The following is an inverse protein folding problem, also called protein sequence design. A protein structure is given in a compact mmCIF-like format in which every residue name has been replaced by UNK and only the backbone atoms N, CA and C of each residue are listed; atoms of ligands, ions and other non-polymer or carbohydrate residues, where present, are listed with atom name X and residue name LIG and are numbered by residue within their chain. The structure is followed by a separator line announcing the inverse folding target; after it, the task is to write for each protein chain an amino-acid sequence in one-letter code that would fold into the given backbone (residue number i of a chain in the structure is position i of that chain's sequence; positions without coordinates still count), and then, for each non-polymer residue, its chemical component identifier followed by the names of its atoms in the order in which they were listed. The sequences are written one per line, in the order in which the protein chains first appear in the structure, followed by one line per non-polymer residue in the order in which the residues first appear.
data_IF_276122226122
#
_entry.id   IF_276122226122
#
_cell.length_a   1.000
_cell.length_b   1.000
_cell.length_c   1.000
_cell.angle_alpha   90.00
_cell.angle_beta   90.00
_cell.angle_gamma   90.00
#
_symmetry.space_group_name_H-M   'P 1'
#
loop_
_entity.id
_entity.type
_entity.pdbx_description
1 polymer ?
#
# COMPACT_ATOMS: atom_id res chain seq x y z
N UNK A 1 -50.32 -22.25 20.00
CA UNK A 1 -48.83 -23.06 18.83
C UNK A 1 -48.09 -22.03 18.65
N UNK A 2 -46.73 -22.78 18.88
CA UNK A 2 -45.52 -22.01 18.89
C UNK A 2 -44.70 -21.74 17.72
N UNK A 3 -44.21 -21.13 17.77
CA UNK A 3 -42.68 -20.52 16.83
C UNK A 3 -42.86 -19.46 16.31
N UNK A 4 -42.16 -18.72 17.37
CA UNK A 4 -40.70 -17.79 17.43
C UNK A 4 -39.76 -17.36 16.20
N UNK A 5 -39.66 -16.18 15.80
CA UNK A 5 -38.58 -15.87 15.32
C UNK A 5 -38.26 -14.33 16.48
N UNK A 6 -37.16 -14.58 16.98
CA UNK A 6 -36.47 -13.36 18.00
C UNK A 6 -36.20 -12.35 17.25
N UNK A 7 -35.58 -10.85 17.93
CA UNK A 7 -35.03 -10.27 17.40
C UNK A 7 -33.77 -9.93 18.30
N UNK A 8 -32.68 -10.04 17.59
CA UNK A 8 -31.59 -9.95 18.32
C UNK A 8 -30.17 -9.25 17.41
N UNK A 9 -29.94 -7.88 17.44
CA UNK A 9 -28.93 -6.99 17.10
C UNK A 9 -29.46 -5.45 17.55
N UNK A 10 -29.04 -5.94 19.02
CA UNK A 10 -28.94 -4.62 20.00
C UNK A 10 -27.89 -4.08 20.25
N UNK A 11 -26.83 -3.42 20.03
CA UNK A 11 -25.83 -3.47 21.22
C UNK A 11 -26.17 -2.80 22.73
N UNK A 12 -25.76 -3.60 23.50
CA UNK A 12 -26.03 -3.70 24.93
C UNK A 12 -24.94 -2.91 25.59
N UNK A 13 -25.88 -1.29 26.09
CA UNK A 13 -25.20 -0.49 26.96
C UNK A 13 -24.79 -0.96 28.04
N UNK A 14 -23.14 -0.77 28.41
CA UNK A 14 -22.98 -1.10 29.63
C UNK A 14 -23.09 -0.31 30.42
N UNK A 15 -23.64 0.28 31.79
CA UNK A 15 -23.74 1.25 32.81
C UNK A 15 -22.56 0.68 33.46
N UNK A 16 -21.85 1.39 33.61
CA UNK A 16 -21.11 1.85 35.30
C UNK A 16 -20.10 1.07 36.18
N UNK A 17 -18.94 1.89 36.48
CA UNK A 17 -18.33 1.47 37.92
C UNK A 17 -17.58 0.60 37.91
N UNK A 18 -16.30 0.56 38.28
CA UNK A 18 -15.39 -0.34 38.93
C UNK A 18 -13.86 0.11 37.91
N UNK A 19 -13.37 1.11 38.90
CA UNK A 19 -11.82 1.22 37.75
C UNK A 19 -11.15 0.25 38.11
N UNK A 20 -10.39 -0.05 36.83
CA UNK A 20 -9.01 -1.31 37.23
C UNK A 20 -8.70 -0.65 35.60
N UNK A 21 -6.95 -0.82 35.97
CA UNK A 21 -6.64 -0.13 34.19
C UNK A 21 -6.13 -1.56 33.42
N UNK A 22 -7.41 -1.49 32.47
CA UNK A 22 -6.72 -2.83 31.40
C UNK A 22 -6.52 -2.07 30.71
N UNK A 23 -5.77 -1.41 29.40
CA UNK A 23 -5.16 -1.24 28.01
C UNK A 23 -6.01 -2.26 27.60
N UNK A 24 -6.65 -1.31 26.80
CA UNK A 24 -7.21 -2.21 25.28
C UNK A 24 -5.82 -3.00 24.39
N UNK A 25 -5.39 -4.09 24.64
CA UNK A 25 -4.38 -5.02 24.00
C UNK A 25 -5.21 -5.34 22.42
N UNK A 26 -5.16 -4.40 22.00
CA UNK A 26 -4.75 -4.84 20.46
C UNK A 26 -4.74 -6.13 20.06
N UNK A 27 -5.48 -6.57 20.15
CA UNK A 27 -5.16 -8.56 19.47
C UNK A 27 -3.98 -8.35 18.26
N UNK A 28 -2.58 -8.93 19.01
CA UNK A 28 -1.69 -9.45 18.59
C UNK A 28 -1.92 -10.71 18.25
N UNK A 29 -2.66 -11.08 17.52
CA UNK A 29 -2.80 -12.41 16.94
C UNK A 29 -1.31 -12.84 16.18
N UNK A 30 -0.46 -13.76 16.31
CA UNK A 30 0.41 -13.82 15.27
C UNK A 30 -0.15 -13.86 13.90
N UNK A 31 0.08 -13.25 13.00
CA UNK A 31 -0.26 -13.87 11.29
C UNK A 31 0.08 -15.24 11.13
N UNK A 32 -0.99 -16.18 10.68
CA UNK A 32 -1.37 -17.44 10.41
C UNK A 32 -1.20 -17.94 9.25
N UNK A 33 0.04 -19.00 8.82
CA UNK A 33 -0.13 -19.56 7.63
C UNK A 33 -1.31 -19.33 7.01
N UNK A 34 -2.18 -20.35 7.94
CA UNK A 34 -3.63 -20.17 7.11
C UNK A 34 -4.08 -18.73 6.33
N UNK A 35 -4.14 -17.59 7.24
CA UNK A 35 -4.34 -16.66 7.01
C UNK A 35 -3.49 -15.91 5.71
N UNK A 36 -2.60 -16.05 5.42
CA UNK A 36 -1.71 -15.74 4.27
C UNK A 36 -1.81 -16.61 3.23
N UNK A 37 -2.39 -18.58 3.41
CA UNK A 37 -2.71 -18.66 2.04
C UNK A 37 -3.74 -18.51 1.67
N UNK A 38 -5.12 -18.10 2.63
CA UNK A 38 -6.18 -17.28 2.05
C UNK A 38 -6.25 -16.31 1.43
N UNK A 39 -5.09 -15.14 2.01
CA UNK A 39 -5.08 -13.98 1.13
C UNK A 39 -4.49 -14.04 -0.46
N UNK A 40 -3.40 -14.73 -0.39
CA UNK A 40 -3.12 -15.86 -1.53
C UNK A 40 -3.86 -15.96 -2.42
N UNK A 41 -4.77 -16.94 -1.67
CA UNK A 41 -5.68 -17.20 -3.20
C UNK A 41 -6.73 -16.24 -3.51
N UNK A 42 -6.93 -15.28 -2.72
CA UNK A 42 -7.92 -14.34 -3.15
C UNK A 42 -7.25 -12.92 -3.94
N UNK A 43 -6.25 -12.84 -4.08
CA UNK A 43 -5.29 -11.97 -4.50
C UNK A 43 -5.46 -11.87 -5.51
N UNK A 44 -5.89 -12.42 -6.59
CA UNK A 44 -5.66 -12.33 -8.31
C UNK A 44 -7.08 -11.91 -8.67
N UNK A 45 -8.32 -11.72 -7.52
CA UNK A 45 -9.57 -11.33 -7.65
C UNK A 45 -9.11 -9.66 -7.12
N UNK A 46 -8.24 -9.17 -6.82
CA UNK A 46 -8.50 -7.61 -6.60
C UNK A 46 -6.94 -7.27 -7.51
N UNK A 47 -6.50 -7.44 -8.60
CA UNK A 47 -6.02 -7.05 -9.23
C UNK A 47 -6.57 -6.48 -10.64
N UNK A 48 -6.08 -5.77 -11.65
CA UNK A 48 -6.68 -5.18 -12.64
C UNK A 48 -7.17 -6.27 -13.68
N UNK A 49 -7.83 -5.94 -14.53
CA UNK A 49 -8.54 -6.67 -15.94
C UNK A 49 -6.94 -7.08 -16.67
N UNK A 50 -7.26 -8.29 -16.46
CA UNK A 50 -5.80 -8.79 -17.61
C UNK A 50 -5.34 -8.38 -18.63
N UNK A 51 -6.30 -7.89 -19.43
CA UNK A 51 -5.51 -7.08 -20.81
C UNK A 51 -5.32 -5.31 -20.33
N UNK A 52 -5.43 -4.88 -19.10
CA UNK A 52 -4.78 -3.76 -18.24
C UNK A 52 -3.45 -3.18 -19.06
N UNK A 53 -2.44 -3.84 -18.39
CA UNK A 53 -1.21 -4.07 -18.88
C UNK A 53 -0.82 -4.02 -20.38
N UNK A 54 -1.50 -4.68 -21.10
CA UNK A 54 -1.35 -4.54 -22.78
C UNK A 54 -1.84 -3.32 -22.73
N UNK A 55 -2.54 -3.15 -22.87
CA UNK A 55 -3.12 -1.70 -22.86
C UNK A 55 -2.59 -0.58 -22.83
N UNK A 56 -1.67 -0.24 -21.44
CA UNK A 56 -0.90 0.40 -21.30
C UNK A 56 0.50 0.36 -21.41
N UNK A 57 1.31 -1.04 -22.48
CA UNK A 57 1.90 -0.69 -23.30
C UNK A 57 1.97 -0.38 -24.62
N UNK A 58 0.77 -0.73 -25.02
CA UNK A 58 0.67 -0.26 -26.59
C UNK A 58 0.52 1.21 -26.76
N UNK A 59 0.32 2.04 -25.81
CA UNK A 59 0.00 3.16 -25.28
C UNK A 59 -1.52 3.90 -26.09
N UNK A 60 -2.55 2.71 -25.35
CA UNK A 60 -4.02 3.07 -25.88
C UNK A 60 -4.87 4.21 -24.82
N UNK A 61 -5.48 4.95 -25.90
CA UNK A 61 -5.89 6.33 -25.14
C UNK A 61 -4.46 6.98 -24.22
N UNK A 62 -3.50 7.32 -24.45
CA UNK A 62 -2.68 7.59 -23.11
C UNK A 62 -2.50 7.14 -21.78
N UNK A 63 -2.94 5.92 -21.49
CA UNK A 63 -3.54 5.22 -20.39
C UNK A 63 -2.61 5.22 -19.95
N UNK A 64 -1.33 4.72 -19.73
CA UNK A 64 0.18 4.99 -19.17
C UNK A 64 0.43 6.20 -18.39
N UNK A 65 0.17 7.36 -19.46
CA UNK A 65 0.60 8.98 -18.96
C UNK A 65 -0.62 9.35 -18.38
N UNK A 66 -1.42 8.88 -18.12
CA UNK A 66 -2.83 8.88 -17.25
C UNK A 66 -1.96 8.69 -15.73
N UNK A 67 -2.38 7.41 -15.89
CA UNK A 67 -1.56 6.55 -14.91
C UNK A 67 -0.63 6.99 -13.94
N UNK A 68 0.23 8.04 -15.18
CA UNK A 68 1.86 8.63 -14.27
C UNK A 68 1.31 9.62 -13.63
N UNK A 69 0.55 10.60 -14.48
CA UNK A 69 -0.24 11.71 -13.88
C UNK A 69 -1.20 11.82 -12.52
N UNK A 70 -1.83 10.08 -12.45
CA UNK A 70 -2.83 10.71 -11.42
C UNK A 70 -1.83 9.99 -9.93
N UNK A 71 -0.35 9.04 -10.37
CA UNK A 71 0.27 8.53 -9.22
C UNK A 71 1.12 10.08 -8.72
N UNK A 72 1.50 10.72 -9.71
CA UNK A 72 2.50 11.87 -9.27
C UNK A 72 1.54 13.29 -8.87
N UNK A 73 0.44 13.13 -8.85
CA UNK A 73 -0.81 13.81 -8.00
C UNK A 73 -0.55 13.22 -6.46
N UNK A 74 -1.12 11.69 -6.70
CA UNK A 74 -1.34 11.01 -5.40
C UNK A 74 0.06 11.45 -4.40
N UNK A 75 1.07 11.20 -5.36
CA UNK A 75 2.21 11.15 -4.27
C UNK A 75 2.42 12.46 -3.57
N UNK A 76 2.80 13.27 -4.41
CA UNK A 76 1.94 14.92 -3.53
C UNK A 76 1.56 15.13 -2.77
N UNK A 77 0.06 14.65 -2.37
CA UNK A 77 -0.82 14.84 -1.68
C UNK A 77 -0.26 14.25 -0.50
N UNK A 78 0.07 12.44 -0.40
CA UNK A 78 0.50 11.67 0.59
C UNK A 78 1.48 12.36 1.52
N UNK A 79 2.91 13.28 0.43
CA UNK A 79 4.13 14.17 1.33
C UNK A 79 3.61 15.05 2.25
N UNK A 80 2.79 15.90 1.42
CA UNK A 80 1.87 17.26 2.23
C UNK A 80 1.29 16.42 3.54
N UNK A 81 0.76 15.56 3.34
CA UNK A 81 -0.19 14.96 4.69
C UNK A 81 0.21 13.47 5.59
N UNK A 82 1.06 12.90 4.89
CA UNK A 82 2.63 12.14 6.07
C UNK A 82 1.79 11.51 5.80
N UNK A 83 1.11 10.79 4.05
CA UNK A 83 0.88 9.12 4.78
C UNK A 83 1.85 8.60 3.71
N UNK A 84 1.67 7.20 4.49
CA UNK A 84 2.33 6.32 4.65
C UNK A 84 2.21 5.34 2.82
N UNK A 85 3.61 4.49 2.93
CA UNK A 85 3.52 3.33 1.86
C UNK A 85 2.45 2.92 1.39
N UNK A 86 1.62 2.20 2.36
CA UNK A 86 0.03 1.43 2.23
C UNK A 86 -0.70 2.25 1.53
N UNK A 87 -0.91 3.33 1.84
CA UNK A 87 -2.42 4.33 1.64
C UNK A 87 -1.48 4.63 0.15
N UNK A 88 -0.46 4.73 -0.54
CA UNK A 88 -0.18 4.65 -1.91
C UNK A 88 -0.42 3.69 -2.65
N UNK A 89 -0.30 2.42 -2.13
CA UNK A 89 -0.29 0.99 -2.79
C UNK A 89 -1.83 0.82 -3.16
N UNK A 90 -2.31 1.32 -1.94
CA UNK A 90 -4.00 1.36 -2.08
C UNK A 90 -4.47 2.52 -2.93
N UNK A 91 -4.25 3.00 -3.37
CA UNK A 91 -4.67 4.44 -3.85
C UNK A 91 -4.44 3.73 -5.20
N UNK A 92 -3.32 3.41 -5.45
CA UNK A 92 -3.01 2.79 -7.05
C UNK A 92 -3.67 1.36 -7.28
N UNK A 93 -3.77 0.77 -6.34
CA UNK A 93 -4.76 -0.46 -6.67
C UNK A 93 -6.28 -0.30 -7.00
N UNK A 94 -7.27 0.97 -6.58
CA UNK A 94 -8.41 1.23 -7.18
C UNK A 94 -8.03 1.90 -7.62
N UNK A 95 -7.03 2.72 -8.32
CA UNK A 95 -6.69 3.46 -9.49
C UNK A 95 -6.30 2.20 -10.35
N UNK A 96 -5.83 1.69 -10.42
CA UNK A 96 -4.98 0.90 -11.88
C UNK A 96 -6.75 -0.54 -12.16
N UNK A 97 -7.10 -0.99 -11.07
CA UNK A 97 -8.84 -1.40 -11.41
C UNK A 97 -9.81 -0.90 -11.83
N UNK A 98 -9.73 0.22 -11.10
CA UNK A 98 -10.51 1.48 -11.99
C UNK A 98 -10.41 1.86 -13.45
N UNK A 99 -9.34 2.08 -13.62
CA UNK A 99 -8.69 2.08 -15.17
C UNK A 99 -9.03 0.69 -16.22
N UNK A 100 -8.68 -0.16 -15.33
CA UNK A 100 -8.77 -1.64 -16.48
C UNK A 100 -10.16 -1.92 -16.77
N UNK A 101 -11.63 -1.47 -16.24
CA UNK A 101 -12.75 -1.34 -16.44
C UNK A 101 -13.37 -0.31 -17.16
N UNK A 102 -12.65 0.95 -17.08
CA UNK A 102 -13.36 2.31 -17.36
C UNK A 102 -12.14 2.68 -18.13
N UNK A 103 -12.92 3.45 -19.67
CA UNK A 103 -12.25 4.49 -20.29
C UNK A 103 -12.57 5.91 -20.07
N UNK A 104 -11.53 6.63 -20.11
CA UNK A 104 -11.59 7.72 -20.35
C UNK A 104 -11.37 8.29 -21.35
N UNK A 105 -11.62 9.23 -22.65
CA UNK A 105 -11.52 10.05 -23.62
C UNK A 105 -10.09 10.34 -23.59
N UNK A 106 -9.19 10.55 -24.45
CA UNK A 106 -7.78 11.25 -24.41
C UNK A 106 -8.53 12.83 -24.06
N UNK A 107 -7.24 13.28 -23.47
CA UNK A 107 -7.20 14.55 -23.54
C UNK A 107 -8.46 15.05 -21.89
N UNK A 108 -9.02 14.03 -21.33
CA UNK A 108 -9.64 14.58 -20.22
C UNK A 108 -8.87 14.25 -19.21
N UNK A 109 -8.02 15.50 -18.44
CA UNK A 109 -7.21 15.30 -17.79
C UNK A 109 -7.69 15.80 -16.41
N UNK A 110 -8.81 16.31 -16.37
CA UNK A 110 -9.64 16.98 -15.15
C UNK A 110 -10.30 15.32 -14.55
N UNK A 111 -10.87 14.71 -14.97
CA UNK A 111 -11.07 13.14 -15.09
C UNK A 111 -10.43 12.61 -14.17
N UNK A 112 -9.25 12.34 -14.74
CA UNK A 112 -7.80 11.62 -14.67
C UNK A 112 -7.41 11.96 -12.98
N UNK A 113 -7.42 13.61 -12.64
CA UNK A 113 -7.17 14.62 -11.07
C UNK A 113 -8.46 13.98 -10.36
N UNK A 114 -9.55 14.05 -11.04
CA UNK A 114 -11.12 13.50 -10.10
C UNK A 114 -10.56 12.19 -9.74
N UNK A 115 -10.54 11.51 -10.54
CA UNK A 115 -10.31 9.91 -9.76
C UNK A 115 -9.29 9.64 -9.09
N UNK A 116 -7.94 10.79 -9.16
CA UNK A 116 -6.57 10.31 -8.28
C UNK A 116 -7.06 10.60 -6.99
N UNK A 117 -7.74 12.18 -6.37
CA UNK A 117 -8.32 12.46 -5.25
C UNK A 117 -9.04 11.19 -4.73
N UNK A 118 -9.74 10.77 -5.32
CA UNK A 118 -10.88 9.98 -5.06
C UNK A 118 -10.30 8.76 -4.43
N UNK A 119 -9.84 8.39 -5.31
CA UNK A 119 -9.00 6.99 -4.98
C UNK A 119 -8.20 7.07 -4.14
N UNK A 120 -7.12 8.21 -3.49
CA UNK A 120 -6.56 8.53 -2.39
C UNK A 120 -7.65 8.70 -1.34
N UNK A 121 -8.49 9.39 -1.43
CA UNK A 121 -9.38 9.39 -0.37
C UNK A 121 -9.96 8.62 0.32
N UNK A 122 -10.52 7.58 -0.23
CA UNK A 122 -11.14 6.18 -0.16
C UNK A 122 -9.50 4.49 0.60
N UNK A 123 -8.39 5.44 0.04
CA UNK A 123 -7.33 4.82 0.66
C UNK A 123 -7.17 4.76 1.91
N UNK A 124 -6.92 6.78 2.24
CA UNK A 124 -7.27 7.36 3.57
C UNK A 124 -7.94 6.75 4.55
N UNK A 125 -8.98 6.21 3.93
CA UNK A 125 -10.09 6.23 4.83
C UNK A 125 -10.02 4.87 5.25
N UNK A 126 -9.17 3.98 5.23
CA UNK A 126 -8.73 2.69 5.02
C UNK A 126 -7.89 2.52 6.24
N UNK A 127 -6.71 3.30 5.76
CA UNK A 127 -5.36 3.31 6.11
C UNK A 127 -4.57 4.24 7.03
N UNK A 128 -5.15 5.22 7.17
CA UNK A 128 -4.77 6.50 7.95
C UNK A 128 -5.50 7.02 8.97
N UNK A 129 -5.15 7.18 10.04
CA UNK A 129 -5.60 7.20 11.56
C UNK A 129 -6.17 8.50 11.47
N UNK A 130 -6.06 9.71 10.68
CA UNK A 130 -6.23 11.10 10.33
C UNK A 130 -6.44 11.04 9.20
N UNK A 131 -7.87 11.65 8.58
CA UNK A 131 -8.16 11.63 6.99
C UNK A 131 -8.57 13.21 6.75
N UNK A 132 -7.89 14.22 6.44
CA UNK A 132 -8.18 15.50 6.13
C UNK A 132 -9.52 15.47 5.13
N UNK A 133 -9.76 16.69 5.51
CA UNK A 133 -11.19 17.07 4.37
C UNK A 133 -11.20 16.99 2.74
N UNK A 134 -12.02 16.75 1.89
CA UNK A 134 -11.66 16.59 0.77
C UNK A 134 -10.86 17.78 0.21
N UNK A 135 -11.00 18.88 0.48
CA UNK A 135 -10.54 20.27 -0.23
C UNK A 135 -9.37 19.95 0.70
N UNK A 136 -8.32 19.68 1.36
CA UNK A 136 -7.09 20.08 1.71
C UNK A 136 -6.18 18.64 1.00
N UNK A 137 -7.15 17.29 0.43
CA UNK A 137 -6.40 16.23 0.10
C UNK A 137 -6.18 16.77 -1.16
N UNK A 138 -6.55 18.03 -1.84
CA UNK A 138 -6.31 18.73 -3.28
C UNK A 138 -5.30 19.43 -3.05
N UNK A 139 -4.22 18.43 -2.98
CA UNK A 139 -2.40 18.90 -2.74
C UNK A 139 -1.98 19.61 -4.10
N UNK A 140 -0.58 19.99 -4.31
CA UNK A 140 0.44 19.86 -5.17
C UNK A 140 -0.30 20.97 -6.20
N UNK A 141 -0.75 21.96 -5.95
CA UNK A 141 -0.89 23.06 -7.45
C UNK A 141 -1.69 22.24 -8.22
N UNK A 142 -3.55 22.02 -7.92
CA UNK A 142 -4.17 20.75 -8.97
C UNK A 142 -4.07 21.92 -9.57
N UNK A 143 -4.24 21.16 -10.96
CA UNK A 143 -5.07 22.23 -12.09
C UNK A 143 -6.41 22.00 -12.24
N UNK A 144 -6.97 21.53 -11.39
CA UNK A 144 -8.30 21.68 -11.16
C UNK A 144 -8.47 21.58 -9.77
N UNK A 145 -9.84 22.27 -9.19
CA UNK A 145 -10.23 22.27 -7.65
C UNK A 145 -11.10 21.64 -7.34
N UNK A 146 -11.67 20.68 -6.88
CA UNK A 146 -12.94 20.12 -7.01
C UNK A 146 -13.94 20.58 -5.80
N UNK A 147 -15.44 21.04 -6.00
CA UNK A 147 -16.54 20.24 -4.71
C UNK A 147 -16.03 19.15 -4.10
N UNK A 148 -16.51 19.05 -2.83
CA UNK A 148 -16.58 17.84 -2.02
C UNK A 148 -17.62 17.20 -2.44
N UNK A 149 -18.35 17.66 -3.24
CA UNK A 149 -19.92 16.78 -3.45
C UNK A 149 -19.01 15.81 -5.24
N UNK A 150 -18.39 16.69 -5.94
CA UNK A 150 -18.18 15.99 -7.11
C UNK A 150 -16.99 14.72 -6.57
N UNK A 151 -16.29 15.29 -5.87
CA UNK A 151 -15.52 13.88 -5.10
C UNK A 151 -15.81 12.80 -4.30
N UNK A 152 -16.96 12.81 -3.88
CA UNK A 152 -18.16 12.16 -3.12
C UNK A 152 -18.83 11.19 -4.47
N UNK A 153 -18.79 11.69 -5.37
CA UNK A 153 -19.90 11.43 -6.37
C UNK A 153 -18.93 9.99 -7.50
N UNK A 154 -17.48 10.66 -7.57
CA UNK A 154 -16.11 9.75 -8.01
C UNK A 154 -16.23 8.86 -7.09
N UNK A 155 -15.68 9.08 -5.99
CA UNK A 155 -15.77 7.47 -4.73
C UNK A 155 -16.61 6.80 -4.79
N UNK A 156 -18.13 7.50 -5.05
CA UNK A 156 -19.32 6.06 -5.13
C UNK A 156 -19.22 5.56 -6.50
N UNK A 157 -18.51 6.09 -7.62
CA UNK A 157 -18.21 5.36 -9.14
C UNK A 157 -17.09 4.21 -8.59
N UNK A 158 -16.04 4.82 -7.86
CA UNK A 158 -14.75 3.92 -7.47
C UNK A 158 -15.08 2.56 -6.76
N UNK A 159 -16.17 2.76 -5.54
CA UNK A 159 -16.89 1.84 -5.32
C UNK A 159 -17.69 0.63 -6.01
N UNK A 160 -18.30 1.56 -6.45
CA UNK A 160 -19.32 0.39 -7.72
C UNK A 160 -18.77 -0.08 -8.44
N UNK A 161 -17.86 0.41 -9.12
CA UNK A 161 -16.75 -0.49 -10.09
C UNK A 161 -15.53 -1.39 -9.39
N UNK A 162 -15.55 -1.23 -7.90
CA UNK A 162 -14.49 -1.72 -7.56
C UNK A 162 -15.70 -3.25 -6.55
N UNK A 163 -16.90 -3.41 -6.89
CA UNK A 163 -17.79 -3.90 -6.40
C UNK A 163 -17.38 -4.40 -4.76
N UNK A 164 -17.52 -2.94 -4.01
CA UNK A 164 -17.01 -2.16 -2.52
C UNK A 164 -15.70 -2.75 -2.22
N UNK A 165 -14.91 -3.81 -3.00
CA UNK A 165 -13.89 -4.47 -2.50
C UNK A 165 -12.65 -3.88 -1.70
N UNK A 166 -12.69 -2.86 -1.25
CA UNK A 166 -11.67 -1.92 -1.29
C UNK A 166 -10.37 -1.94 0.03
N UNK A 167 -10.87 -3.47 0.50
CA UNK A 167 -9.65 -4.53 0.94
C UNK A 167 -8.59 -5.23 0.22
N UNK A 168 -8.49 -4.07 -0.32
CA UNK A 168 -7.03 -4.86 -1.78
C UNK A 168 -5.91 -5.20 -0.73
N UNK A 169 -5.62 -6.74 -0.89
CA UNK A 169 -4.40 -7.22 -0.77
C UNK A 169 -2.80 -6.42 -1.99
N UNK A 170 -2.61 -5.89 -1.40
CA UNK A 170 -1.33 -4.77 -1.52
C UNK A 170 0.07 -5.50 -1.52
N UNK A 171 1.36 -5.91 -2.61
CA UNK A 171 2.58 -6.50 -2.13
C UNK A 171 2.94 -6.28 -0.30
N UNK A 172 1.89 -4.90 0.29
CA UNK A 172 2.77 -3.79 1.25
C UNK A 172 2.28 -5.08 2.33
N UNK A 173 1.01 -5.61 2.04
CA UNK A 173 0.27 -6.26 3.23
C UNK A 173 0.99 -7.62 3.93
N UNK A 174 2.02 -8.43 2.81
CA UNK A 174 2.95 -9.58 3.28
C UNK A 174 4.03 -9.34 3.56
N UNK A 175 4.81 -7.91 3.97
CA UNK A 175 6.03 -7.48 4.39
C UNK A 175 6.34 -7.91 5.63
N UNK A 176 5.57 -7.73 6.66
CA UNK A 176 5.65 -8.51 7.96
C UNK A 176 6.09 -10.01 7.73
N UNK A 177 4.95 -10.61 7.12
CA UNK A 177 4.69 -12.02 7.36
C UNK A 177 5.95 -12.81 6.74
N UNK A 178 7.06 -11.93 5.62
CA UNK A 178 8.12 -12.59 4.86
C UNK A 178 9.02 -12.24 5.68
N UNK A 179 9.50 -11.28 6.01
CA UNK A 179 10.23 -11.00 6.83
C UNK A 179 10.48 -11.46 8.26
N UNK A 180 9.28 -11.80 8.91
CA UNK A 180 9.27 -12.87 9.77
C UNK A 180 9.78 -14.10 9.58
N UNK A 181 9.11 -14.20 8.93
CA UNK A 181 9.22 -16.01 8.37
C UNK A 181 10.86 -16.03 7.68
N UNK A 182 11.56 -15.09 7.25
CA UNK A 182 13.22 -15.05 7.25
C UNK A 182 14.00 -15.00 8.08
N UNK A 183 13.75 -14.47 9.46
CA UNK A 183 14.02 -14.33 10.51
C UNK A 183 14.37 -15.43 11.39
N UNK A 184 15.69 -15.44 12.10
CA UNK A 184 15.67 -16.77 13.04
C UNK A 184 14.87 -16.48 14.08
N UNK A 185 14.26 -17.59 14.35
CA UNK A 185 13.27 -18.14 15.16
C UNK A 185 12.08 -17.22 15.31
N UNK A 186 11.44 -16.98 14.17
CA UNK A 186 10.28 -16.05 13.20
C UNK A 186 9.99 -14.69 14.61
N UNK A 187 11.10 -14.30 14.93
CA UNK A 187 11.23 -13.24 15.68
C UNK A 187 10.91 -12.25 14.57
N UNK A 188 9.88 -11.06 15.44
CA UNK A 188 9.38 -9.77 14.54
C UNK A 188 10.48 -9.15 14.21
N UNK A 189 9.96 -8.88 12.47
CA UNK A 189 11.51 -7.85 12.30
C UNK A 189 11.30 -6.96 12.26
N UNK A 190 12.93 -6.01 12.34
CA UNK A 190 12.89 -4.78 12.66
C UNK A 190 12.28 -3.52 11.92
N UNK A 191 11.70 -3.04 12.51
CA UNK A 191 11.20 -1.96 11.58
C UNK A 191 11.67 -0.86 10.78
N UNK A 192 12.77 -1.08 10.58
CA UNK A 192 13.79 -0.19 9.29
C UNK A 192 13.64 -1.08 8.52
N UNK A 193 13.87 -2.69 8.43
CA UNK A 193 13.51 -3.66 7.60
C UNK A 193 12.23 -3.37 6.72
N UNK A 194 10.74 -3.44 7.74
CA UNK A 194 9.48 -2.68 7.60
C UNK A 194 9.96 -2.01 6.54
N UNK A 195 10.39 -0.37 6.38
CA UNK A 195 9.98 0.65 6.16
C UNK A 195 10.60 0.65 5.48
N UNK A 196 12.50 0.01 5.21
CA UNK A 196 12.66 0.57 3.39
C UNK A 196 12.09 -0.81 2.73
N UNK A 197 11.53 -2.07 3.07
CA UNK A 197 10.78 -2.95 2.39
C UNK A 197 9.58 -1.97 1.38
N UNK A 198 8.51 -1.13 2.47
CA UNK A 198 7.22 -0.67 2.01
C UNK A 198 7.96 0.67 1.20
N UNK A 199 9.03 1.36 1.03
CA UNK A 199 9.52 2.28 0.47
C UNK A 199 9.83 1.48 -1.10
N UNK A 200 10.73 0.45 -1.00
CA UNK A 200 10.83 -0.03 -2.26
C UNK A 200 9.39 -0.44 -2.88
N UNK A 201 8.74 -0.79 -2.40
CA UNK A 201 7.35 -1.62 -3.01
C UNK A 201 6.60 0.25 -3.44
N UNK A 202 6.64 1.19 -3.05
CA UNK A 202 5.93 2.41 -3.10
C UNK A 202 6.26 2.85 -4.34
N UNK A 203 7.94 3.01 -4.25
CA UNK A 203 8.85 3.63 -5.64
C UNK A 203 8.71 2.90 -6.56
N UNK A 204 8.58 1.31 -6.84
CA UNK A 204 8.30 0.81 -7.92
C UNK A 204 6.46 1.02 -8.46
N UNK A 205 6.07 1.40 -7.79
CA UNK A 205 4.41 1.57 -8.18
C UNK A 205 4.34 3.00 -9.21
N UNK A 206 5.56 3.66 -9.22
CA UNK A 206 5.85 4.50 -10.71
C UNK A 206 6.01 3.47 -12.06
N UNK A 207 6.29 2.62 -12.04
CA UNK A 207 6.67 1.47 -13.18
C UNK A 207 5.42 0.72 -13.57
N UNK A 208 4.84 0.03 -14.20
CA UNK A 208 3.97 -0.60 -14.62
C UNK A 208 4.69 -1.88 -14.69
N UNK A 209 6.11 -2.02 -14.92
CA UNK A 209 6.36 -3.54 -15.10
C UNK A 209 5.91 -4.63 -13.61
N UNK A 210 5.85 -3.74 -12.40
CA UNK A 210 5.10 -4.85 -11.22
C UNK A 210 3.77 -4.91 -10.92
N UNK A 211 2.86 -4.71 -12.02
CA UNK A 211 1.75 -5.08 -12.81
C UNK A 211 1.78 -6.41 -12.85
N UNK A 212 2.39 -7.14 -13.77
CA UNK A 212 2.60 -8.01 -14.36
C UNK A 212 2.45 -9.32 -13.49
N UNK A 213 2.80 -9.04 -12.35
CA UNK A 213 3.23 -10.26 -10.69
C UNK A 213 2.21 -9.81 -9.85
N UNK A 214 2.37 -11.27 -8.84
CA UNK A 214 1.35 -10.86 -8.07
C UNK A 214 1.81 -10.22 -6.91
N UNK A 215 1.00 -9.83 -5.88
CA UNK A 215 0.78 -9.37 -4.51
C UNK A 215 2.04 -9.89 -3.69
N UNK A 216 2.19 -11.23 -3.60
CA UNK A 216 2.86 -11.83 -2.71
C UNK A 216 3.95 -12.68 -3.31
N UNK A 217 4.44 -12.83 -4.88
CA UNK A 217 5.31 -12.24 -5.56
C UNK A 217 6.40 -11.47 -5.10
N UNK A 218 6.32 -9.95 -5.32
CA UNK A 218 6.42 -8.71 -4.92
C UNK A 218 6.81 -8.29 -4.00
N UNK A 219 6.03 -8.79 -2.86
CA UNK A 219 6.44 -8.98 -1.95
C UNK A 219 7.51 -9.95 -1.10
N UNK A 220 7.42 -10.91 -1.27
CA UNK A 220 8.57 -12.00 -1.43
C UNK A 220 9.83 -11.45 -1.97
N UNK A 221 10.08 -10.94 -3.26
CA UNK A 221 11.32 -10.57 -3.44
C UNK A 221 11.55 -9.84 -2.80
N UNK A 222 10.74 -8.65 -2.59
CA UNK A 222 11.11 -6.79 -1.83
C UNK A 222 11.72 -7.82 -0.70
N UNK A 223 11.46 -8.23 0.23
CA UNK A 223 11.87 -8.93 1.48
C UNK A 223 13.08 -9.79 1.50
N UNK A 224 13.54 -10.79 0.59
CA UNK A 224 14.47 -10.84 0.35
C UNK A 224 15.67 -9.93 -0.06
N UNK A 225 15.47 -8.81 -1.16
CA UNK A 225 16.29 -8.35 -1.68
C UNK A 225 16.58 -7.17 -0.10
N UNK A 226 15.46 -6.77 0.48
CA UNK A 226 16.35 -5.76 1.85
C UNK A 226 16.66 -6.53 2.49
N UNK A 227 16.55 -7.82 2.68
CA UNK A 227 17.23 -8.84 4.03
C UNK A 227 18.60 -9.14 3.69
N UNK A 228 18.97 -9.05 1.67
CA UNK A 228 20.18 -9.85 1.59
C UNK A 228 20.10 -11.23 1.19
N UNK A 229 18.87 -11.59 0.91
CA UNK A 229 18.85 -13.23 1.19
C UNK A 229 18.32 -13.51 -0.20
N UNK A 230 17.93 -12.76 -1.36
CA UNK A 230 17.85 -12.65 -2.70
C UNK A 230 17.88 -14.12 -3.27
N UNK A 231 19.09 -14.54 -3.51
CA UNK A 231 20.22 -15.74 -3.94
C UNK A 231 20.58 -16.72 -2.96
N UNK A 232 20.30 -16.85 -1.62
CA UNK A 232 20.25 -17.82 -0.67
C UNK A 232 19.17 -18.69 -0.60
N UNK A 233 18.06 -18.44 -0.76
CA UNK A 233 16.80 -18.82 -1.04
C UNK A 233 17.12 -20.04 -1.84
N UNK A 234 16.88 -21.55 -1.28
CA UNK A 234 15.68 -22.34 -1.77
C UNK A 234 14.34 -22.60 -1.22
N UNK A 235 13.61 -22.06 -2.05
CA UNK A 235 12.48 -22.00 -2.43
C UNK A 235 11.43 -23.88 -1.94
N UNK A 236 12.35 -24.51 -2.27
CA UNK A 236 12.16 -25.78 -2.59
C UNK A 236 13.15 -26.71 -0.98
N UNK A 237 13.68 -25.79 -0.09
CA UNK A 237 13.73 -26.47 1.33
C UNK A 237 13.34 -25.85 2.33
N UNK A 238 13.34 -26.72 3.15
CA UNK A 238 12.05 -26.30 4.49
C UNK A 238 13.17 -25.33 5.64
N UNK A 239 13.79 -24.84 4.82
CA UNK A 239 14.66 -23.55 6.14
C UNK A 239 13.20 -22.54 6.24
N UNK A 240 12.12 -22.17 5.61
CA UNK A 240 11.44 -21.44 5.30
C UNK A 240 9.73 -21.51 5.47
N UNK A 241 8.99 -20.63 5.57
CA UNK A 241 7.25 -21.47 5.37
C UNK A 241 6.94 -22.30 4.57
N UNK A 242 6.20 -22.92 4.03
CA UNK A 242 5.79 -24.20 3.08
C UNK A 242 4.84 -22.78 1.79
N UNK A 243 4.48 -21.70 2.51
CA UNK A 243 4.20 -20.67 1.69
C UNK A 243 5.05 -20.00 0.62
N UNK A 244 6.23 -20.13 0.52
CA UNK A 244 7.46 -19.80 0.00
C UNK A 244 7.19 -20.81 -1.35
N UNK A 245 6.60 -22.08 -1.79
CA UNK A 245 6.69 -23.01 -2.44
C UNK A 245 5.38 -22.86 -3.09
N UNK A 246 4.62 -22.18 -3.14
CA UNK A 246 3.17 -21.53 -3.27
C UNK A 246 3.69 -20.41 -4.88
N UNK A 247 5.12 -19.60 -4.45
CA UNK A 247 5.65 -18.78 -5.50
C UNK A 247 6.21 -19.40 -6.27
N UNK A 248 6.25 -18.79 -7.52
CA UNK A 248 7.35 -19.05 -8.71
C UNK A 248 8.39 -18.43 -8.47
N UNK A 249 9.48 -19.28 -7.71
CA UNK A 249 10.91 -18.42 -7.85
C UNK A 249 11.54 -17.84 -8.79
N UNK A 250 11.40 -18.33 -10.30
CA UNK A 250 11.89 -17.85 -11.51
C UNK A 250 11.00 -16.10 -11.29
N UNK A 251 10.23 -15.69 -11.26
CA UNK A 251 9.55 -14.59 -11.27
C UNK A 251 9.79 -13.93 -10.05
N UNK A 252 9.98 -14.21 -8.79
CA UNK A 252 10.22 -13.63 -7.50
C UNK A 252 11.88 -13.08 -7.75
N UNK A 253 12.43 -13.94 -8.44
CA UNK A 253 13.77 -14.15 -9.04
C UNK A 253 14.03 -12.65 -9.84
N UNK A 254 13.20 -12.52 -10.68
CA UNK A 254 12.94 -11.52 -11.97
C UNK A 254 12.48 -10.32 -11.63
N UNK A 255 11.56 -9.98 -10.45
CA UNK A 255 11.61 -8.92 -9.76
C UNK A 255 12.62 -8.82 -8.74
N UNK A 256 13.46 -9.39 -7.86
CA UNK A 256 14.58 -9.00 -7.10
C UNK A 256 15.91 -7.95 -8.19
N UNK A 257 15.83 -8.96 -9.67
CA UNK A 257 17.22 -8.13 -10.55
C UNK A 257 16.54 -7.05 -10.90
N UNK A 258 15.43 -7.11 -11.21
CA UNK A 258 14.42 -5.40 -11.55
C UNK A 258 14.64 -4.29 -10.44
N UNK A 259 14.29 -4.83 -9.27
CA UNK A 259 14.89 -3.94 -7.58
C UNK A 259 16.69 -3.44 -8.11
N UNK A 260 17.07 -4.69 -8.45
CA UNK A 260 18.65 -4.28 -7.76
C UNK A 260 19.15 -3.83 -9.25
N UNK A 261 18.67 -3.79 -10.67
CA UNK A 261 18.79 -2.97 -11.84
C UNK A 261 18.67 -1.35 -11.61
N UNK A 262 17.44 -0.78 -11.07
CA UNK A 262 17.58 0.50 -10.74
C UNK A 262 17.80 1.20 -9.70
N UNK A 263 18.87 0.58 -8.64
CA UNK A 263 19.40 1.01 -7.54
C UNK A 263 20.61 2.10 -8.27
N UNK A 264 20.60 3.59 -8.13
CA UNK A 264 21.63 4.40 -8.31
C UNK A 264 23.12 4.02 -7.77
N UNK A 265 23.81 3.48 -8.81
CA UNK A 265 25.15 2.76 -7.91
C UNK A 265 25.68 3.82 -6.74
N UNK A 266 25.68 3.55 -5.80
CA UNK A 266 26.14 4.20 -4.33
C UNK A 266 27.95 3.91 -4.69
N UNK A 267 28.88 4.77 -5.67
CA UNK A 267 29.44 5.04 -5.20
C UNK A 267 30.54 6.13 -5.56
N UNK A 268 31.10 7.05 -4.71
CA UNK A 268 32.23 8.60 -4.59
C UNK A 268 31.74 9.61 -4.27
N UNK A 269 32.23 9.97 -3.59
CA UNK A 269 32.44 11.67 -2.68
C UNK A 269 32.36 12.79 -3.48
N UNK A 270 32.13 13.90 -3.07
CA UNK A 270 31.83 15.26 -3.04
C UNK A 270 32.41 15.79 -4.71
N UNK A 271 31.84 17.77 -4.83
CA UNK A 271 31.26 18.37 -4.59
C UNK A 271 30.00 19.21 -5.32
N UNK A 272 28.99 19.75 -4.58
CA UNK A 272 28.32 20.92 -5.01
C UNK A 272 27.25 20.72 -6.32
N UNK A 273 26.05 20.70 -6.00
CA UNK A 273 25.22 21.61 -6.04
C UNK A 273 24.29 21.18 -7.15
N UNK A 274 23.40 20.45 -7.04
CA UNK A 274 21.46 20.64 -7.56
C UNK A 274 21.42 19.69 -6.16
N UNK A 275 20.30 19.66 -5.58
CA UNK A 275 19.49 19.28 -4.71
C UNK A 275 18.50 18.40 -5.68
N UNK A 276 18.78 16.67 -5.54
CA UNK A 276 17.85 16.14 -6.39
C UNK A 276 16.49 15.48 -5.16
N UNK A 277 15.28 15.80 -5.19
CA UNK A 277 14.52 16.39 -4.16
C UNK A 277 13.75 14.90 -4.13
N UNK A 278 14.44 13.74 -4.64
CA UNK A 278 13.22 12.25 -4.74
C UNK A 278 13.67 11.72 -3.21
N UNK A 279 14.87 12.15 -2.29
CA UNK A 279 15.05 11.35 -0.83
C UNK A 279 14.14 11.46 0.31
N UNK A 280 13.53 12.73 0.09
CA UNK A 280 12.91 13.55 1.53
C UNK A 280 11.64 12.89 1.95
N UNK A 281 10.80 12.13 0.75
CA UNK A 281 8.93 11.43 1.03
C UNK A 281 9.21 10.54 1.69
N UNK A 282 10.45 10.35 3.12
CA UNK A 282 10.35 9.00 3.83
C UNK A 282 10.58 9.10 4.80
N UNK A 283 11.08 10.15 5.50
CA UNK A 283 11.36 10.47 6.91
C UNK A 283 10.18 10.36 7.72
N UNK A 284 10.05 8.76 8.59
CA UNK A 284 8.96 8.90 9.66
C UNK A 284 9.76 9.56 11.03
N UNK A 285 9.41 10.36 11.55
CA UNK A 285 9.54 10.23 12.93
C UNK A 285 9.14 9.30 13.54
N UNK A 286 10.06 8.78 14.53
CA UNK A 286 9.60 8.19 15.79
C UNK A 286 10.27 9.20 16.92
N UNK A 287 8.43 9.35 17.40
CA UNK A 287 8.18 9.71 18.93
C UNK A 287 9.24 9.49 20.06
N UNK A 288 10.36 10.25 20.40
CA UNK A 288 10.87 10.89 21.71
C UNK A 288 10.35 11.13 22.53
N UNK A 289 9.68 10.99 23.39
CA UNK A 289 8.86 11.46 24.60
C UNK A 289 10.09 11.80 25.69
N UNK A 290 10.80 12.69 25.60
CA UNK A 290 11.86 13.25 26.67
C UNK A 290 11.22 14.72 27.00
N UNK A 291 9.88 14.81 28.31
CA UNK A 291 10.07 15.69 28.85
C UNK A 291 11.05 16.45 29.74
N UNK A 292 11.66 17.81 29.80
CA UNK A 292 12.68 18.48 30.25
C UNK A 292 12.16 18.68 31.67
N UNK A 293 12.55 18.48 32.81
CA UNK A 293 12.57 18.76 33.60
C UNK A 293 12.96 19.81 34.06
N UNK A 294 12.40 20.78 34.39
CA UNK A 294 12.55 22.35 34.89
C UNK A 294 12.93 22.29 36.17
N UNK A 295 14.43 22.49 36.59
CA UNK A 295 14.77 22.54 37.92
C UNK A 295 15.36 24.45 38.17
N UNK A 296 14.10 24.93 39.13
CA UNK A 296 13.98 26.23 39.72
C UNK A 296 15.22 25.67 40.65
N UNK A 297 15.94 27.28 40.31
CA UNK A 297 17.34 27.36 41.53
C UNK A 297 17.33 28.77 41.44
#
# INVERSE_FOLDING_TARGET
MAANLEPSLLCTEITNVGDEDDGIILDETPISDEFIREMMEKEKQLLPSDDYISRLRSGYLDLDVRRREALNWILKACEEHQFGPMCICLSMNYLDRFLSVHDFPSGNTWAVQLLAVACLSLAAKIEETEVPMLIDLQAGHPQFVFEAKSVQRMELLVLNRLEWRLRAITPCSYIRYFLRKMSKCDQEPPNTLISRSLQVIASKTKGIDFLEFRPSEVAASVALSVSGELYTVHFDNSSFSPLFSLLQKERVKKIGEMIESDEPGLCSQTPNGVLEVSACCFSSKTHDSSSPHTHLS
#
